data_IF_618358735947
#
_entry.id   IF_618358735947
#
_cell.length_a   1.000
_cell.length_b   1.000
_cell.length_c   1.000
_cell.angle_alpha   90.00
_cell.angle_beta   90.00
_cell.angle_gamma   90.00
#
_symmetry.space_group_name_H-M   'P 1'
#
loop_
_entity.id
_entity.type
_entity.pdbx_description
1 polymer ?
#
# COMPACT_ATOMS: atom_id res chain seq x y z
N UNK A 1 -2.07 28.96 13.41
CA UNK A 1 -0.82 28.94 12.95
C UNK A 1 -0.83 28.52 11.46
N UNK A 2 0.01 28.96 10.38
CA UNK A 2 -0.21 28.22 9.03
C UNK A 2 0.96 27.38 9.12
N UNK A 3 0.90 25.96 8.83
CA UNK A 3 2.19 25.39 8.68
C UNK A 3 2.45 25.34 7.05
N UNK A 4 4.01 26.01 7.11
CA UNK A 4 4.34 26.06 5.76
C UNK A 4 4.68 24.60 5.29
N UNK A 5 4.32 24.16 3.96
CA UNK A 5 5.01 23.13 3.66
C UNK A 5 5.34 23.80 2.27
N UNK A 6 6.95 23.24 2.12
CA UNK A 6 7.87 23.24 1.04
C UNK A 6 7.49 22.18 0.19
N UNK A 7 6.84 21.73 -0.95
CA UNK A 7 7.14 21.24 -1.93
C UNK A 7 7.64 21.93 -2.96
N UNK A 8 8.67 20.67 -3.76
CA UNK A 8 8.97 21.03 -5.54
C UNK A 8 8.33 20.03 -6.25
N UNK A 9 7.71 20.84 -6.75
CA UNK A 9 6.86 19.98 -7.87
C UNK A 9 7.87 19.48 -8.69
N UNK A 10 8.45 18.43 -9.30
CA UNK A 10 9.19 17.70 -9.73
C UNK A 10 8.40 17.09 -11.34
N UNK A 11 8.16 17.75 -12.02
CA UNK A 11 7.05 16.81 -13.56
C UNK A 11 8.57 16.50 -14.53
N UNK A 12 8.44 15.10 -14.81
CA UNK A 12 8.95 14.33 -15.50
C UNK A 12 8.99 12.77 -15.68
N UNK A 13 8.33 12.79 -17.29
CA UNK A 13 7.97 11.48 -17.42
C UNK A 13 8.99 10.36 -16.35
N UNK A 14 8.36 9.69 -16.18
CA UNK A 14 8.78 8.50 -15.35
C UNK A 14 9.53 7.46 -16.70
N UNK A 15 10.94 7.35 -16.33
CA UNK A 15 11.57 6.78 -17.44
C UNK A 15 12.70 5.36 -16.39
N UNK A 16 12.27 3.90 -16.65
CA UNK A 16 13.34 2.93 -16.19
C UNK A 16 14.51 3.07 -16.64
N UNK A 17 15.78 3.17 -15.49
CA UNK A 17 17.02 3.50 -16.11
C UNK A 17 17.16 1.64 -15.69
N UNK A 18 18.35 0.93 -16.16
CA UNK A 18 18.90 -0.30 -16.00
C UNK A 18 20.25 -0.11 -14.70
N UNK A 19 20.38 1.50 -15.18
CA UNK A 19 21.66 0.94 -13.81
C UNK A 19 21.19 1.30 -13.07
N UNK A 20 20.06 2.02 -12.26
CA UNK A 20 19.45 2.16 -10.95
C UNK A 20 18.70 0.68 -10.85
N UNK A 21 18.13 -0.30 -11.83
CA UNK A 21 17.44 -1.50 -11.57
C UNK A 21 18.80 -2.84 -11.13
N UNK A 22 20.32 -2.53 -11.46
CA UNK A 22 20.98 -3.30 -11.62
C UNK A 22 21.44 -2.96 -10.04
N UNK A 23 21.50 -1.55 -9.80
CA UNK A 23 21.68 -1.21 -8.34
C UNK A 23 21.19 -1.49 -7.10
N UNK A 24 19.46 -1.54 -7.99
CA UNK A 24 18.85 -1.92 -6.37
C UNK A 24 18.52 -3.61 -6.64
N UNK A 25 18.62 -4.80 -7.25
CA UNK A 25 18.23 -5.97 -7.24
C UNK A 25 18.59 -6.64 -6.30
N UNK A 26 19.60 -6.00 -5.75
CA UNK A 26 20.52 -7.32 -4.58
C UNK A 26 20.10 -6.52 -3.23
N UNK A 27 19.62 -5.51 -2.97
CA UNK A 27 19.29 -4.84 -1.79
C UNK A 27 18.03 -5.33 -1.06
N UNK A 28 18.39 -5.98 -0.12
CA UNK A 28 17.57 -7.24 1.30
C UNK A 28 16.29 -6.19 0.90
N UNK A 29 15.46 -6.87 0.65
CA UNK A 29 13.92 -6.22 1.34
C UNK A 29 13.51 -6.78 2.55
N UNK A 30 14.07 -5.62 3.30
CA UNK A 30 13.69 -5.84 4.46
C UNK A 30 12.16 -5.82 5.26
N UNK A 31 11.31 -5.54 3.93
CA UNK A 31 10.37 -5.16 4.14
C UNK A 31 9.43 -6.75 4.09
N UNK A 32 9.85 -7.24 3.48
CA UNK A 32 9.08 -8.75 2.95
C UNK A 32 9.68 -9.69 4.22
N UNK A 33 10.77 -9.84 4.84
CA UNK A 33 10.95 -10.84 5.93
C UNK A 33 10.39 -10.64 7.57
N UNK A 34 10.30 -9.26 7.53
CA UNK A 34 9.65 -8.19 8.25
C UNK A 34 7.98 -9.27 8.40
N UNK A 35 7.67 -8.67 7.41
CA UNK A 35 6.26 -8.74 7.53
C UNK A 35 5.91 -10.64 7.63
N UNK A 36 6.27 -11.12 6.67
CA UNK A 36 6.46 -12.58 6.70
C UNK A 36 5.96 -13.11 8.18
N UNK A 37 7.44 -12.63 8.98
CA UNK A 37 7.57 -12.76 10.57
C UNK A 37 6.63 -12.50 11.84
N UNK A 38 6.09 -11.45 11.08
CA UNK A 38 4.97 -10.39 11.62
C UNK A 38 3.50 -10.90 11.61
N UNK A 39 3.25 -11.25 10.52
CA UNK A 39 1.84 -11.72 10.01
C UNK A 39 1.13 -13.03 10.49
N UNK A 40 0.44 -13.33 11.82
CA UNK A 40 -0.13 -14.70 11.68
C UNK A 40 -1.05 -14.89 10.16
N UNK A 41 -1.00 -16.08 9.62
CA UNK A 41 -1.70 -16.31 8.29
C UNK A 41 -3.36 -16.94 8.71
N UNK A 42 -3.63 -15.84 9.01
CA UNK A 42 -5.30 -15.83 8.95
C UNK A 42 -5.75 -15.58 7.92
N UNK A 43 -6.54 -17.22 7.62
CA UNK A 43 -7.44 -17.31 6.09
C UNK A 43 -8.38 -16.27 5.82
N UNK A 44 -8.43 -14.61 6.47
CA UNK A 44 -9.13 -14.08 5.96
C UNK A 44 -9.86 -14.03 4.56
N UNK A 45 -11.15 -14.18 4.28
CA UNK A 45 -11.69 -14.08 3.04
C UNK A 45 -11.13 -12.22 2.44
N UNK A 46 -10.15 -12.44 1.78
CA UNK A 46 -9.81 -10.74 1.29
C UNK A 46 -11.09 -10.13 0.84
N UNK A 47 -12.09 -9.62 1.62
CA UNK A 47 -12.79 -8.45 1.10
C UNK A 47 -12.48 -7.32 0.63
N UNK A 48 -12.46 -7.24 -0.51
CA UNK A 48 -12.31 -5.64 -1.35
C UNK A 48 -12.86 -4.82 -0.66
N UNK A 49 -11.81 -3.88 -0.42
CA UNK A 49 -12.18 -2.41 0.26
C UNK A 49 -13.36 -1.89 -0.59
N UNK A 50 -13.75 -1.69 -1.95
CA UNK A 50 -14.93 -1.38 -2.36
C UNK A 50 -16.23 -2.05 -2.53
N UNK A 51 -15.75 -3.63 -2.26
CA UNK A 51 -17.31 -4.62 -2.38
C UNK A 51 -17.80 -3.99 -1.18
N UNK A 52 -19.62 -4.51 -1.75
CA UNK A 52 -21.07 -4.70 -0.51
C UNK A 52 -20.08 -5.27 0.28
N UNK A 53 -20.38 -4.43 1.41
CA UNK A 53 -20.46 -4.84 2.98
C UNK A 53 -21.16 -6.36 3.22
N UNK A 54 -20.37 -7.69 3.86
CA UNK A 54 -20.73 -8.79 4.50
C UNK A 54 -21.91 -8.81 5.12
N UNK A 55 -21.98 -7.92 5.99
CA UNK A 55 -23.33 -7.54 7.34
C UNK A 55 -24.74 -6.70 6.64
N UNK A 56 -24.70 -7.14 5.41
CA UNK A 56 -26.09 -7.17 4.84
C UNK A 56 -26.52 -5.76 4.43
N UNK A 57 -25.50 -4.53 4.86
CA UNK A 57 -25.78 -2.83 4.99
C UNK A 57 -26.02 -2.38 3.47
N UNK A 58 -26.21 -3.11 2.50
CA UNK A 58 -25.63 -2.69 1.07
C UNK A 58 -24.45 -1.71 0.94
N UNK A 59 -23.60 -1.42 2.01
CA UNK A 59 -22.65 -0.26 2.25
C UNK A 59 -21.57 -0.81 1.57
N UNK A 60 -20.95 -0.14 0.61
CA UNK A 60 -19.10 -0.46 0.51
C UNK A 60 -18.78 -0.83 1.54
N UNK A 61 -17.69 -2.06 1.81
CA UNK A 61 -17.09 -2.32 3.22
C UNK A 61 -16.28 -1.44 3.52
N UNK A 62 -15.28 -0.43 2.98
CA UNK A 62 -14.88 0.93 3.56
C UNK A 62 -15.87 1.45 4.02
N UNK A 63 -17.01 1.53 3.63
CA UNK A 63 -17.71 2.85 4.47
C UNK A 63 -18.95 1.95 5.17
N UNK A 64 -18.78 0.93 5.88
CA UNK A 64 -19.52 0.60 6.76
C UNK A 64 -18.43 -0.14 8.20
N UNK A 65 -18.50 -1.65 7.86
CA UNK A 65 -17.08 -2.38 8.74
C UNK A 65 -16.03 -2.17 8.88
N UNK A 66 -15.13 -1.96 7.73
CA UNK A 66 -13.81 -0.98 8.21
C UNK A 66 -13.74 0.25 8.01
N UNK A 67 -14.50 0.77 9.52
CA UNK A 67 -14.08 2.08 9.93
C UNK A 67 -14.01 1.78 10.73
#
# INVERSE_FOLDING_TARGET
LSTLRFSVKLEYPWKQSTEQDLATNRLSRPYKSMREALTPTIKSQKIGRNALCPCGSGKKFKKCCLR
#
